data_IF_178706067349
#
_entry.id   IF_178706067349
#
_cell.length_a   1.000
_cell.length_b   1.000
_cell.length_c   1.000
_cell.angle_alpha   90.00
_cell.angle_beta   90.00
_cell.angle_gamma   90.00
#
_symmetry.space_group_name_H-M   'P 1'
#
loop_
_entity.id
_entity.type
_entity.pdbx_description
1 polymer ?
#
# COMPACT_ATOMS: atom_id res chain seq x y z
N UNK A 1 30.91 -12.87 3.83
CA UNK A 1 30.03 -12.18 5.36
C UNK A 1 28.56 -12.32 5.20
N UNK A 2 28.20 -11.76 3.89
CA UNK A 2 26.56 -11.85 3.40
C UNK A 2 26.02 -13.73 3.47
N UNK A 3 27.09 -14.23 2.65
CA UNK A 3 26.39 -15.62 2.66
C UNK A 3 26.14 -16.41 3.93
N UNK A 4 26.63 -16.03 5.55
CA UNK A 4 26.78 -16.62 6.37
C UNK A 4 24.92 -16.16 6.52
N UNK A 5 24.72 -15.23 6.35
CA UNK A 5 23.26 -14.06 6.69
C UNK A 5 22.49 -14.93 5.95
N UNK A 6 22.29 -14.89 4.35
CA UNK A 6 21.71 -15.49 3.75
C UNK A 6 21.22 -17.21 4.02
N UNK A 7 22.49 -18.04 4.43
CA UNK A 7 22.34 -18.87 5.23
C UNK A 7 21.51 -19.33 6.15
N UNK A 8 21.96 -18.42 7.03
CA UNK A 8 21.09 -18.48 8.43
C UNK A 8 19.25 -17.74 7.82
N UNK A 9 18.91 -16.66 7.30
CA UNK A 9 17.72 -16.97 7.03
C UNK A 9 17.13 -17.84 6.29
N UNK A 10 17.92 -18.94 4.78
CA UNK A 10 17.44 -19.74 4.20
C UNK A 10 16.93 -20.73 5.55
N UNK A 11 17.70 -21.51 6.31
CA UNK A 11 17.68 -22.05 7.50
C UNK A 11 16.31 -21.98 8.40
N UNK A 12 16.03 -20.46 8.66
CA UNK A 12 15.21 -19.96 9.50
C UNK A 12 13.49 -19.38 8.69
N UNK A 13 13.32 -19.87 7.41
CA UNK A 13 12.56 -19.12 6.59
C UNK A 13 11.48 -19.15 7.59
N UNK A 14 10.46 -20.55 7.64
CA UNK A 14 9.73 -20.70 8.46
C UNK A 14 9.16 -19.64 9.92
N UNK A 15 10.56 -19.26 10.28
CA UNK A 15 10.06 -18.75 11.40
C UNK A 15 10.08 -17.43 11.63
N UNK A 16 10.91 -16.63 10.36
CA UNK A 16 10.90 -15.21 10.31
C UNK A 16 10.05 -15.39 9.70
N UNK A 17 9.45 -15.92 8.46
CA UNK A 17 7.58 -15.35 8.11
C UNK A 17 6.77 -15.12 9.41
N UNK A 18 6.87 -16.37 10.04
CA UNK A 18 5.89 -16.22 11.26
C UNK A 18 6.43 -15.40 11.58
N UNK A 19 7.49 -14.29 12.29
CA UNK A 19 7.55 -13.45 13.01
C UNK A 19 6.88 -12.16 12.22
N UNK A 20 7.37 -11.81 10.98
CA UNK A 20 6.61 -10.74 10.06
C UNK A 20 5.71 -10.67 10.35
N UNK A 21 5.01 -11.75 9.79
CA UNK A 21 3.61 -11.60 10.15
C UNK A 21 2.81 -11.31 11.30
N UNK A 22 3.52 -11.73 12.64
CA UNK A 22 3.07 -11.44 13.98
C UNK A 22 3.35 -9.67 14.23
N UNK A 23 4.90 -9.55 13.46
CA UNK A 23 5.04 -7.51 13.57
C UNK A 23 3.73 -6.98 12.87
N UNK A 24 3.48 -7.69 11.73
CA UNK A 24 2.51 -7.19 10.97
C UNK A 24 0.73 -6.84 11.80
N UNK A 25 0.63 -8.07 12.30
CA UNK A 25 -0.37 -8.00 13.44
C UNK A 25 -0.52 -6.40 14.33
N UNK A 26 0.87 -6.38 14.84
CA UNK A 26 1.19 -5.72 15.84
C UNK A 26 1.32 -4.33 15.25
N UNK A 27 1.70 -3.79 14.35
CA UNK A 27 1.49 -2.56 13.50
C UNK A 27 0.02 -2.40 12.80
N UNK A 28 -0.64 -3.46 13.06
CA UNK A 28 -2.33 -3.04 12.19
C UNK A 28 -2.71 -1.92 12.49
N UNK A 29 -2.79 -1.74 13.61
CA UNK A 29 -3.58 -0.32 14.11
C UNK A 29 -3.05 0.92 14.01
N UNK A 30 -1.19 0.76 13.49
CA UNK A 30 -0.56 2.07 13.26
C UNK A 30 -0.80 2.44 11.55
N UNK A 31 -0.92 1.11 11.02
CA UNK A 31 -0.98 0.99 9.28
C UNK A 31 -2.31 1.55 9.51
N UNK A 32 -3.43 1.17 9.80
CA UNK A 32 -4.75 1.55 9.97
C UNK A 32 -5.09 3.27 10.04
N UNK A 33 -4.15 3.77 11.04
CA UNK A 33 -4.35 5.43 11.10
C UNK A 33 -3.64 5.85 9.47
N UNK A 34 -2.18 5.70 9.09
CA UNK A 34 -1.89 5.86 8.30
C UNK A 34 -2.62 5.84 6.65
N UNK A 35 -3.06 4.89 6.86
CA UNK A 35 -4.11 4.68 5.59
C UNK A 35 -5.29 5.57 5.56
N UNK A 36 -6.00 5.54 6.70
CA UNK A 36 -7.35 6.95 6.49
C UNK A 36 -6.47 8.33 6.85
N UNK A 37 -5.62 8.22 6.66
CA UNK A 37 -4.79 9.42 6.55
C UNK A 37 -4.33 9.68 5.30
N UNK A 38 -3.74 8.79 4.58
CA UNK A 38 -3.44 9.30 3.13
C UNK A 38 -5.04 9.14 2.35
N UNK A 39 -5.63 8.30 2.65
CA UNK A 39 -7.35 8.20 1.98
C UNK A 39 -8.02 10.09 1.87
N UNK A 40 -7.84 10.33 3.59
CA UNK A 40 -8.15 11.87 3.47
C UNK A 40 -7.42 12.45 2.85
N UNK A 41 -6.28 12.43 2.50
CA UNK A 41 -5.66 13.21 1.63
C UNK A 41 -5.88 13.53 -0.14
N UNK A 42 -6.28 12.45 0.01
CA UNK A 42 -7.43 12.32 -1.60
C UNK A 42 -8.68 13.10 -1.30
N UNK A 43 -9.72 13.04 -0.51
CA UNK A 43 -10.55 13.71 0.18
C UNK A 43 -10.62 15.03 0.14
N UNK A 44 -9.57 15.81 0.62
CA UNK A 44 -9.71 16.94 1.83
C UNK A 44 -8.45 18.05 0.56
N UNK A 45 -8.90 19.35 0.65
CA UNK A 45 -10.29 20.27 1.21
C UNK A 45 -11.46 19.81 0.38
N UNK A 46 -11.59 19.60 -1.12
CA UNK A 46 -12.78 19.29 -1.62
C UNK A 46 -12.87 17.99 -2.12
N UNK A 47 -13.45 17.47 -2.24
CA UNK A 47 -14.27 15.74 -2.43
C UNK A 47 -14.09 15.45 -4.38
N UNK A 48 -12.87 14.44 -4.44
CA UNK A 48 -12.45 14.79 -5.96
C UNK A 48 -13.94 14.35 -7.05
N UNK A 49 -12.98 14.28 -8.05
CA UNK A 49 -14.42 14.17 -9.40
C UNK A 49 -14.53 12.80 -9.47
N UNK A 50 -15.74 12.36 -9.81
CA UNK A 50 -16.51 11.30 -10.21
C UNK A 50 -15.99 11.40 -11.82
N UNK A 51 -15.36 10.17 -11.98
CA UNK A 51 -15.52 9.86 -13.96
C UNK A 51 -16.28 8.37 -13.71
N UNK A 52 -16.70 8.49 -15.20
CA UNK A 52 -17.30 7.61 -15.86
C UNK A 52 -16.74 7.38 -17.50
N UNK A 53 -16.26 6.00 -17.67
CA UNK A 53 -16.06 5.52 -18.78
C UNK A 53 -16.58 5.83 -19.92
N UNK A 54 -16.36 6.75 -21.16
CA UNK A 54 -17.31 6.57 -21.86
C UNK A 54 -16.38 6.20 -23.49
N UNK A 55 -16.95 4.96 -23.86
CA UNK A 55 -15.96 4.29 -25.62
C UNK A 55 -17.20 4.39 -26.72
N UNK A 56 -17.91 5.44 -26.01
CA UNK A 56 -18.68 5.80 -27.74
C UNK A 56 -18.07 6.28 -28.87
N UNK A 57 -17.09 6.35 -28.89
CA UNK A 57 -16.14 7.06 -29.87
C UNK A 57 -14.85 5.87 -30.22
N UNK A 58 -15.39 4.89 -29.24
CA UNK A 58 -13.86 3.99 -29.59
C UNK A 58 -14.05 3.21 -30.99
N UNK A 59 -13.12 3.52 -31.66
CA UNK A 59 -12.88 2.77 -33.08
C UNK A 59 -12.87 0.81 -32.61
N UNK A 60 -13.34 0.14 -33.77
CA UNK A 60 -13.49 -1.21 -33.22
C UNK A 60 -12.21 -2.18 -32.74
N UNK A 61 -10.96 -1.39 -32.90
CA UNK A 61 -10.10 -2.21 -32.21
C UNK A 61 -8.99 -1.39 -31.15
N UNK A 62 -9.74 -0.37 -30.74
CA UNK A 62 -9.35 0.49 -29.39
C UNK A 62 -10.54 0.14 -28.64
N UNK A 63 -10.06 -0.36 -27.03
CA UNK A 63 -11.31 -0.26 -26.21
C UNK A 63 -10.91 0.19 -24.96
N UNK A 64 -10.00 1.23 -25.25
CA UNK A 64 -9.19 2.44 -24.03
C UNK A 64 -10.09 3.52 -23.67
N UNK A 65 -11.65 3.50 -23.94
CA UNK A 65 -12.51 4.83 -23.74
C UNK A 65 -11.78 5.96 -23.15
N UNK A 66 -12.11 6.81 -22.99
CA UNK A 66 -11.98 8.38 -22.08
C UNK A 66 -13.24 8.09 -20.94
N UNK A 67 -12.12 9.05 -20.12
CA UNK A 67 -12.87 9.40 -18.74
C UNK A 67 -13.45 10.74 -18.79
N UNK A 68 -14.84 10.41 -18.94
CA UNK A 68 -15.93 11.64 -18.95
C UNK A 68 -16.34 11.99 -16.97
N UNK A 69 -15.87 13.46 -16.87
CA UNK A 69 -16.50 13.97 -15.40
C UNK A 69 -17.57 13.81 -15.09
N UNK A 70 -18.53 13.07 -14.17
CA UNK A 70 -19.78 12.72 -14.07
C UNK A 70 -20.40 13.39 -12.77
N UNK A 71 -19.47 14.12 -12.29
CA UNK A 71 -19.54 14.77 -10.82
C UNK A 71 -19.07 15.04 -9.78
N UNK A 72 -19.06 15.37 -9.28
CA UNK A 72 -18.25 14.76 -7.75
C UNK A 72 -18.13 13.26 -6.90
N UNK A 73 -17.16 12.30 -6.55
CA UNK A 73 -17.58 11.26 -5.49
C UNK A 73 -18.50 11.56 -4.49
N UNK A 74 -19.17 10.50 -3.76
CA UNK A 74 -19.94 10.35 -3.35
C UNK A 74 -19.45 10.01 -1.88
N UNK A 75 -19.60 11.38 -0.81
CA UNK A 75 -18.77 10.60 0.69
C UNK A 75 -19.69 9.49 1.33
N UNK A 76 -21.04 9.37 1.06
CA UNK A 76 -21.52 7.76 1.25
C UNK A 76 -21.06 6.77 0.60
N UNK A 77 -20.25 6.11 -0.41
CA UNK A 77 -19.39 5.38 -1.04
C UNK A 77 -18.34 4.99 0.52
N UNK A 78 -18.19 3.63 0.33
CA UNK A 78 -17.02 2.91 1.29
C UNK A 78 -15.79 3.00 0.77
N UNK A 79 -14.65 2.74 1.18
CA UNK A 79 -13.34 2.91 1.28
C UNK A 79 -13.26 2.14 0.08
N UNK A 80 -13.88 0.93 -0.20
CA UNK A 80 -13.77 -0.54 -0.72
C UNK A 80 -14.19 0.03 -2.23
N UNK A 81 -15.23 0.85 -2.30
CA UNK A 81 -15.81 1.28 -3.67
C UNK A 81 -15.10 2.41 -4.51
N UNK A 82 -14.81 3.02 -3.25
CA UNK A 82 -13.58 4.79 -3.45
C UNK A 82 -12.52 3.51 -4.26
N UNK A 83 -11.26 1.89 -3.96
CA UNK A 83 -10.63 1.54 -3.97
C UNK A 83 -10.41 1.26 -5.47
N UNK A 84 -11.49 0.61 -5.63
CA UNK A 84 -12.10 -0.45 -6.47
C UNK A 84 -12.61 0.43 -8.02
N UNK A 85 -13.58 1.36 -7.71
CA UNK A 85 -14.11 1.98 -8.98
C UNK A 85 -14.11 2.80 -8.80
N UNK A 86 -13.56 3.94 -8.12
CA UNK A 86 -13.11 5.42 -8.41
C UNK A 86 -11.72 5.73 -9.33
N UNK A 87 -12.07 6.18 -10.18
CA UNK A 87 -10.60 6.96 -11.49
C UNK A 87 -10.16 8.30 -10.74
N UNK A 88 -8.81 8.32 -10.32
CA UNK A 88 -7.87 9.31 -10.29
C UNK A 88 -7.91 10.35 -11.41
N UNK A 89 -8.30 10.02 -12.59
CA UNK A 89 -8.33 11.06 -14.10
C UNK A 89 -6.81 10.97 -14.46
N UNK A 90 -5.59 9.97 -14.16
CA UNK A 90 -4.61 9.54 -14.64
C UNK A 90 -5.09 8.40 -15.69
N UNK A 91 -4.23 8.41 -16.27
CA UNK A 91 -3.65 7.06 -17.53
C UNK A 91 -2.43 6.48 -18.20
N UNK A 92 -2.17 5.38 -17.90
CA UNK A 92 -0.98 5.13 -18.54
C UNK A 92 -1.26 3.80 -20.09
N UNK A 93 0.14 3.64 -20.70
CA UNK A 93 -0.28 3.08 -21.91
C UNK A 93 -0.39 1.67 -21.28
N UNK A 94 -1.09 1.10 -21.70
CA UNK A 94 -1.42 -0.91 -21.38
C UNK A 94 -0.36 -1.87 -21.99
N UNK A 95 0.39 -1.15 -23.26
CA UNK A 95 0.82 -1.91 -24.07
C UNK A 95 0.35 -3.42 -24.20
N UNK A 96 -0.88 -3.39 -24.50
CA UNK A 96 -1.65 -4.49 -24.51
C UNK A 96 -2.37 -4.37 -26.82
N UNK A 97 -2.40 -5.00 -27.25
CA UNK A 97 -2.79 -4.59 -28.51
C UNK A 97 -4.39 -4.87 -28.35
N UNK A 98 -5.27 -4.03 -28.83
CA UNK A 98 -6.21 -3.69 -28.44
C UNK A 98 -7.06 -2.64 -27.68
N UNK A 99 -5.77 -1.97 -27.15
CA UNK A 99 -6.01 -1.06 -25.92
C UNK A 99 -5.04 -0.08 -25.92
N UNK A 100 -4.81 1.50 -26.15
CA UNK A 100 -3.65 2.37 -25.86
C UNK A 100 -3.86 2.66 -24.39
N UNK A 101 -4.72 2.82 -23.94
CA UNK A 101 -4.21 3.07 -22.61
C UNK A 101 -5.36 2.56 -21.21
N UNK A 102 -4.90 2.12 -20.47
CA UNK A 102 -5.65 2.14 -18.98
C UNK A 102 -5.83 3.39 -18.08
N UNK A 103 -7.14 3.21 -17.64
CA UNK A 103 -7.37 4.31 -17.00
C UNK A 103 -7.27 4.31 -15.05
N UNK A 104 -6.23 5.31 -14.40
CA UNK A 104 -5.84 4.79 -13.39
C UNK A 104 -6.30 4.72 -12.30
N UNK A 105 -6.89 4.55 -11.01
CA UNK A 105 -7.57 4.20 -9.74
C UNK A 105 -7.27 4.82 -8.75
N UNK A 106 -7.81 5.00 -7.63
CA UNK A 106 -7.03 5.30 -6.27
C UNK A 106 -6.49 3.83 -5.47
N UNK A 107 -6.90 2.95 -5.98
CA UNK A 107 -6.20 1.79 -5.48
C UNK A 107 -4.46 1.51 -6.26
N UNK A 108 -4.59 1.71 -7.33
CA UNK A 108 -3.27 1.94 -7.86
C UNK A 108 -2.47 2.83 -7.36
N UNK A 109 -2.99 4.51 -7.76
CA UNK A 109 -2.46 5.61 -6.94
C UNK A 109 -1.91 5.43 -5.23
N UNK A 110 -2.89 4.22 -4.45
CA UNK A 110 -2.02 4.28 -3.08
C UNK A 110 -1.35 2.84 -3.19
N UNK A 111 -0.62 2.13 -3.93
CA UNK A 111 0.02 0.65 -4.35
C UNK A 111 1.31 0.78 -3.69
N UNK A 112 1.67 2.19 -3.88
CA UNK A 112 3.54 2.50 -3.29
C UNK A 112 3.53 2.57 -2.03
N UNK A 113 2.68 3.13 -1.52
CA UNK A 113 2.10 3.55 0.19
C UNK A 113 2.26 1.98 0.73
N UNK A 114 1.28 1.14 0.24
CA UNK A 114 0.67 0.12 0.76
C UNK A 114 2.26 -0.78 0.80
N UNK A 115 2.65 -0.77 -0.22
CA UNK A 115 4.02 -2.00 -0.51
C UNK A 115 5.28 -1.22 0.37
N UNK A 116 5.36 0.01 0.36
CA UNK A 116 6.51 0.39 0.74
C UNK A 116 6.69 0.28 2.37
N UNK A 117 5.68 0.17 2.56
CA UNK A 117 5.03 0.27 4.23
C UNK A 117 5.50 -1.55 4.51
N UNK A 118 4.58 -2.45 3.96
CA UNK A 118 4.96 -3.86 4.33
C UNK A 118 6.35 -4.30 4.34
N UNK A 119 6.79 -3.62 2.76
CA UNK A 119 8.21 -3.82 2.53
C UNK A 119 9.47 -3.58 3.70
N UNK A 120 9.12 -2.31 4.38
CA UNK A 120 10.08 -1.74 5.35
C UNK A 120 9.98 -2.92 6.18
N UNK A 121 8.65 -2.88 6.96
CA UNK A 121 8.45 -4.15 8.17
C UNK A 121 8.94 -4.99 7.64
N UNK A 122 9.09 -5.93 6.84
CA UNK A 122 9.57 -7.08 6.53
C UNK A 122 11.43 -7.01 6.45
N UNK A 123 11.88 -6.08 5.91
CA UNK A 123 13.32 -5.53 6.21
C UNK A 123 13.82 -5.48 7.19
N UNK A 124 13.15 -4.38 8.05
CA UNK A 124 13.32 -4.06 9.54
C UNK A 124 13.30 -5.53 10.32
N UNK A 125 12.85 -6.32 10.23
CA UNK A 125 12.60 -7.55 10.85
C UNK A 125 13.29 -8.31 10.78
N UNK A 126 13.94 -8.40 8.80
CA UNK A 126 15.07 -9.81 8.85
C UNK A 126 16.29 -8.99 9.55
N UNK A 127 16.59 -7.58 9.63
CA UNK A 127 17.52 -7.23 9.97
C UNK A 127 17.69 -7.12 11.21
N UNK A 128 16.41 -7.06 12.15
CA UNK A 128 16.49 -7.35 13.60
C UNK A 128 17.25 -8.83 13.81
N UNK A 129 17.07 -9.85 12.87
CA UNK A 129 17.03 -11.00 13.18
C UNK A 129 18.39 -11.29 13.08
N UNK A 130 19.16 -11.12 12.25
CA UNK A 130 20.59 -10.92 11.91
C UNK A 130 21.25 -10.24 13.04
N UNK A 131 20.96 -9.46 13.09
CA UNK A 131 21.53 -8.40 14.30
C UNK A 131 22.08 -8.91 15.69
N UNK A 132 20.56 -9.50 15.98
CA UNK A 132 20.20 -10.08 17.13
C UNK A 132 21.18 -11.84 17.18
N UNK A 133 21.30 -12.59 16.17
CA UNK A 133 21.82 -14.08 16.07
C UNK A 133 23.15 -13.24 15.62
N UNK A 134 23.76 -12.69 15.03
CA UNK A 134 25.68 -12.57 15.25
C UNK A 134 26.03 -11.48 16.03
N UNK A 135 24.93 -11.03 16.52
CA UNK A 135 25.49 -9.31 17.49
C UNK A 135 26.23 -8.48 17.03
N UNK A 136 25.77 -8.46 15.59
CA UNK A 136 25.77 -7.21 14.91
C UNK A 136 25.33 -5.70 14.55
N UNK A 137 25.74 -4.88 13.74
CA UNK A 137 24.71 -4.05 13.27
C UNK A 137 25.00 -3.87 11.92
N UNK A 138 24.37 -4.50 10.99
CA UNK A 138 24.72 -4.74 10.00
C UNK A 138 24.40 -3.14 9.03
N UNK A 139 25.26 -2.64 7.94
CA UNK A 139 24.98 -1.47 7.28
C UNK A 139 23.69 -1.49 6.38
N UNK A 140 23.45 -0.60 5.90
CA UNK A 140 22.88 -0.42 4.93
C UNK A 140 23.40 -0.83 3.41
N UNK A 141 24.49 -0.63 3.10
CA UNK A 141 24.81 -1.31 2.27
C UNK A 141 25.27 -3.06 2.14
N UNK A 142 25.55 -3.41 3.37
CA UNK A 142 25.69 -5.24 3.47
C UNK A 142 24.48 -5.33 3.72
N UNK A 143 23.52 -4.49 3.90
CA UNK A 143 21.89 -5.29 3.93
C UNK A 143 21.26 -5.03 2.11
N UNK A 144 21.68 -4.08 1.33
CA UNK A 144 21.31 -4.41 0.34
C UNK A 144 22.47 -5.45 -0.66
N UNK A 145 23.47 -5.67 -0.15
CA UNK A 145 24.35 -6.77 -0.85
C UNK A 145 23.75 -7.98 -0.62
N UNK A 146 22.70 -8.02 0.65
CA UNK A 146 22.23 -9.74 0.81
C UNK A 146 20.53 -9.31 0.59
N UNK A 147 20.21 -8.47 0.24
CA UNK A 147 18.86 -8.17 -0.26
C UNK A 147 19.14 -9.09 -1.90
N UNK A 148 19.95 -8.48 -2.82
CA UNK A 148 20.76 -8.86 -4.04
C UNK A 148 20.61 -10.32 -4.02
N UNK A 149 21.78 -10.67 -2.79
CA UNK A 149 22.46 -12.10 -2.83
C UNK A 149 21.08 -13.46 -2.83
N UNK A 150 19.58 -12.46 -1.95
CA UNK A 150 18.91 -13.03 -1.85
C UNK A 150 17.50 -12.92 -2.72
N UNK A 151 17.59 -12.68 -3.58
CA UNK A 151 17.23 -12.58 -4.90
C UNK A 151 15.74 -11.61 -4.50
N UNK A 152 16.02 -10.20 -3.61
CA UNK A 152 14.83 -9.51 -3.35
C UNK A 152 14.55 -9.81 -2.19
N UNK A 153 14.29 -10.93 -1.75
CA UNK A 153 13.68 -11.32 -0.60
C UNK A 153 12.19 -12.01 -1.27
N UNK A 154 12.40 -12.12 -2.20
CA UNK A 154 10.99 -12.99 -2.95
C UNK A 154 10.38 -14.26 -2.55
N UNK A 155 10.97 -15.20 -2.06
CA UNK A 155 10.65 -15.90 -1.29
C UNK A 155 9.91 -16.02 -0.26
N UNK A 156 10.26 -14.53 0.88
CA UNK A 156 9.94 -14.07 2.24
C UNK A 156 8.91 -13.58 1.73
N UNK A 157 8.79 -12.56 0.86
CA UNK A 157 7.40 -11.98 0.46
C UNK A 157 6.51 -12.66 0.00
N UNK A 158 6.80 -13.78 -0.91
CA UNK A 158 5.84 -14.93 -1.21
C UNK A 158 5.05 -15.17 0.01
N UNK A 159 5.82 -15.69 0.70
CA UNK A 159 4.85 -16.91 1.73
C UNK A 159 4.48 -15.83 2.93
N UNK A 160 4.63 -14.53 3.04
CA UNK A 160 4.13 -13.42 4.15
C UNK A 160 2.51 -12.89 3.84
N UNK A 161 1.89 -12.40 4.29
CA UNK A 161 1.30 -11.45 4.53
C UNK A 161 1.25 -10.25 3.80
N UNK A 162 2.36 -9.54 3.77
CA UNK A 162 2.93 -8.60 2.43
C UNK A 162 3.05 -8.57 1.24
N UNK A 163 2.87 -9.80 0.90
CA UNK A 163 2.52 -10.25 -0.65
C UNK A 163 1.30 -9.04 -0.99
N UNK A 164 -0.11 -9.66 0.04
CA UNK A 164 -1.29 -8.82 0.05
C UNK A 164 -1.15 -7.51 -0.01
N UNK A 165 0.00 -6.49 0.19
CA UNK A 165 -0.14 -5.29 0.45
C UNK A 165 0.04 -4.84 -1.13
N UNK A 166 0.30 -5.71 -2.07
CA UNK A 166 0.05 -5.02 -3.86
C UNK A 166 -1.59 -4.67 -3.91
N UNK A 167 -1.95 -5.11 -3.00
CA UNK A 167 -3.43 -4.62 -3.25
C UNK A 167 -3.79 -3.86 -2.52
N UNK A 168 -4.20 -2.72 -2.04
CA UNK A 168 -4.78 -1.69 -1.26
C UNK A 168 -5.78 -1.86 -0.27
N UNK A 169 -7.40 -2.40 -1.49
CA UNK A 169 -8.45 -2.29 -1.46
C UNK A 169 -7.95 -4.25 0.00
N UNK A 170 -7.38 -4.89 -0.09
CA UNK A 170 -7.37 -6.53 0.65
C UNK A 170 -6.49 -5.23 2.10
N UNK A 171 -5.62 -4.58 2.21
CA UNK A 171 -4.89 -3.70 3.24
C UNK A 171 -5.75 -3.27 4.04
N UNK A 172 -6.76 -2.44 2.97
CA UNK A 172 -8.15 -1.80 3.59
C UNK A 172 -8.31 -2.74 4.65
N UNK A 173 -9.21 -3.87 4.03
CA UNK A 173 -9.95 -4.57 4.48
C UNK A 173 -9.49 -5.46 5.84
N UNK A 174 -7.92 -5.29 5.82
CA UNK A 174 -6.99 -6.10 7.08
C UNK A 174 -7.11 -4.77 7.92
N UNK A 175 -6.84 -3.61 7.61
CA UNK A 175 -7.18 -2.87 8.55
C UNK A 175 -8.40 -2.12 9.07
N UNK A 176 -9.23 -2.93 8.48
CA UNK A 176 -10.56 -3.15 9.57
C UNK A 176 -11.22 -1.75 8.71
N UNK A 177 -10.98 -1.11 7.95
CA UNK A 177 -12.10 0.04 7.47
C UNK A 177 -12.27 0.18 5.63
N UNK A 178 -12.28 -1.26 5.05
CA UNK A 178 -13.08 -1.10 3.85
C UNK A 178 -14.40 -0.78 3.60
N UNK A 179 -15.18 -1.30 4.86
CA UNK A 179 -16.57 -1.03 4.96
C UNK A 179 -16.59 0.66 5.73
N UNK A 180 -15.71 1.49 5.76
CA UNK A 180 -16.31 3.26 6.46
C UNK A 180 -16.71 3.55 5.19
N UNK A 181 -17.78 4.81 5.33
CA UNK A 181 -17.79 5.37 4.33
C UNK A 181 -16.85 7.05 4.28
N UNK A 182 -16.52 7.19 3.71
CA UNK A 182 -15.68 8.42 3.14
C UNK A 182 -15.83 9.57 4.06
N UNK A 183 -17.46 10.12 4.30
CA UNK A 183 -17.55 10.54 5.56
C UNK A 183 -16.48 10.31 7.02
N UNK A 184 -17.17 8.89 7.51
CA UNK A 184 -16.29 8.49 8.45
C UNK A 184 -15.16 8.82 8.36
N UNK A 185 -14.22 8.66 7.17
CA UNK A 185 -12.54 8.66 6.83
C UNK A 185 -12.22 9.72 7.64
N UNK A 186 -13.26 10.92 7.16
CA UNK A 186 -12.94 12.51 6.87
C UNK A 186 -13.27 12.80 8.49
N UNK A 187 -13.92 12.50 9.50
CA UNK A 187 -14.25 12.38 10.78
C UNK A 187 -13.43 11.57 11.59
N UNK A 188 -12.92 10.79 11.02
CA UNK A 188 -11.42 9.98 11.58
C UNK A 188 -10.26 10.65 11.68
N UNK A 189 -9.94 11.24 10.38
CA UNK A 189 -8.39 12.33 10.49
C UNK A 189 -8.25 13.22 11.24
N UNK A 190 -9.85 13.95 11.29
CA UNK A 190 -9.89 15.28 11.91
C UNK A 190 -9.90 14.73 13.10
N UNK A 191 -10.22 13.99 13.81
CA UNK A 191 -9.83 13.67 15.54
C UNK A 191 -9.15 13.06 15.49
N UNK A 192 -8.08 13.11 14.90
CA UNK A 192 -6.59 12.46 15.11
C UNK A 192 -5.63 13.76 15.09
N UNK A 193 -5.98 14.53 13.90
CA UNK A 193 -5.10 15.65 14.27
C UNK A 193 -5.56 16.59 15.24
N UNK A 194 -6.75 16.89 15.93
CA UNK A 194 -6.85 17.14 17.60
C UNK A 194 -6.31 16.50 18.30
N UNK A 195 -5.66 15.53 18.12
CA UNK A 195 -4.48 15.22 19.64
C UNK A 195 -2.97 15.13 19.44
N UNK A 196 -2.69 16.26 18.34
CA UNK A 196 -1.37 16.67 18.06
C UNK A 196 -1.09 17.96 18.55
N UNK A 197 -2.26 19.00 19.15
CA UNK A 197 -2.13 20.01 19.90
C UNK A 197 -2.24 19.89 21.45
N UNK A 198 -0.71 19.46 21.76
CA UNK A 198 -0.12 19.79 23.07
C UNK A 198 0.68 20.61 23.23
N UNK A 199 0.07 22.01 23.17
CA UNK A 199 0.63 23.18 23.81
C UNK A 199 2.44 23.35 24.38
N UNK A 200 3.31 23.23 23.38
CA UNK A 200 4.48 23.98 23.75
C UNK A 200 4.82 25.12 24.40
N UNK A 201 3.80 25.58 25.13
CA UNK A 201 4.46 27.13 26.02
C UNK A 201 4.80 26.38 27.70
N UNK A 202 5.84 26.71 27.86
CA UNK A 202 6.61 26.60 29.23
C UNK A 202 7.64 27.34 28.67
#
# INVERSE_FOLDING_TARGET
>A
MIKKYADFINNHHASLVYQINTELDIQMEELRKEFIRQINHYLTPDMPVHYEEDHTYDPPYDCSGELVKAGQISPEITVKEFLEEEYDGNTHASYCSGCGFFHDTYSEDLQSFTLEYGISLMHDKIRENINKEFKVTISDEEFDELYDEMGCFDDIYDDTRINEFFFPEIVAQMCGIDNLKLSEVIELAKKEDDFIVVDESL
#
